data_IF_367012610403
#
_entry.id   IF_367012610403
#
_cell.length_a   1.000
_cell.length_b   1.000
_cell.length_c   1.000
_cell.angle_alpha   90.00
_cell.angle_beta   90.00
_cell.angle_gamma   90.00
#
_symmetry.space_group_name_H-M   'P 1'
#
loop_
_entity.id
_entity.type
_entity.pdbx_description
1 polymer ?
#
# COMPACT_ATOMS: atom_id res chain seq x y z
N UNK A 1 3.12 -77.06 18.16
CA UNK A 1 4.09 -76.32 18.99
C UNK A 1 3.20 -76.14 20.23
N UNK A 2 3.10 -76.40 21.39
CA UNK A 2 2.51 -75.60 22.53
C UNK A 2 4.01 -74.44 22.77
N UNK A 3 3.12 -73.25 22.57
CA UNK A 3 3.51 -72.46 23.08
C UNK A 3 3.71 -72.20 24.71
N UNK A 4 4.70 -71.56 25.57
CA UNK A 4 5.32 -71.78 27.14
C UNK A 4 5.57 -70.32 27.42
N UNK A 5 5.02 -70.22 28.73
CA UNK A 5 5.58 -68.62 29.42
C UNK A 5 6.27 -68.08 28.82
N UNK A 6 7.59 -68.95 28.82
CA UNK A 6 9.08 -68.25 28.58
C UNK A 6 8.92 -67.80 26.77
N UNK A 7 8.06 -67.85 25.96
CA UNK A 7 8.23 -67.69 24.49
C UNK A 7 7.53 -66.32 24.16
N UNK A 8 7.28 -65.45 25.50
CA UNK A 8 6.49 -63.97 25.54
C UNK A 8 7.31 -63.29 26.22
N UNK A 9 7.73 -62.05 25.64
CA UNK A 9 8.28 -60.68 26.64
C UNK A 9 7.80 -60.34 27.69
N UNK A 10 6.22 -60.65 27.80
CA UNK A 10 5.24 -60.73 29.14
C UNK A 10 4.52 -62.01 29.44
N UNK A 11 3.76 -61.83 30.46
CA UNK A 11 2.93 -63.01 30.55
C UNK A 11 1.30 -62.83 29.70
N UNK A 12 0.81 -63.61 29.09
CA UNK A 12 0.12 -63.36 28.19
C UNK A 12 -1.29 -63.50 28.57
N UNK A 13 -2.00 -62.31 28.61
CA UNK A 13 -3.29 -62.03 29.38
C UNK A 13 -4.31 -62.89 28.48
N UNK A 14 -5.37 -63.35 28.53
CA UNK A 14 -6.49 -63.79 28.09
C UNK A 14 -7.57 -62.52 27.87
N UNK A 15 -7.52 -62.41 26.61
CA UNK A 15 -8.57 -61.34 26.41
C UNK A 15 -9.99 -61.63 25.73
N UNK A 16 -10.63 -63.13 25.43
CA UNK A 16 -11.54 -63.35 25.29
C UNK A 16 -11.41 -64.53 24.82
N UNK A 17 -12.53 -65.38 24.46
CA UNK A 17 -12.60 -67.10 24.18
C UNK A 17 -13.72 -66.74 23.18
N UNK A 18 -13.25 -67.31 21.89
CA UNK A 18 -13.71 -67.70 20.46
C UNK A 18 -13.42 -68.94 19.73
N UNK A 19 -15.48 -69.07 20.07
CA UNK A 19 -15.74 -70.39 19.53
C UNK A 19 -15.18 -70.83 18.02
N UNK A 20 -14.42 -71.54 17.64
CA UNK A 20 -13.77 -72.16 16.33
C UNK A 20 -14.73 -72.82 15.64
N UNK A 21 -14.96 -72.56 13.99
CA UNK A 21 -16.00 -73.56 12.98
C UNK A 21 -15.68 -74.81 13.01
N UNK A 22 -16.54 -75.63 12.80
CA UNK A 22 -16.68 -76.97 13.22
C UNK A 22 -16.97 -77.20 11.37
N UNK A 23 -16.27 -78.55 10.81
CA UNK A 23 -15.20 -79.13 11.27
C UNK A 23 -14.20 -78.31 11.62
N UNK A 24 -13.20 -78.96 12.53
CA UNK A 24 -11.85 -78.48 12.89
C UNK A 24 -11.00 -78.86 11.57
N UNK A 25 -10.83 -78.08 10.84
CA UNK A 25 -9.76 -78.33 9.71
C UNK A 25 -8.57 -77.09 9.76
N UNK A 26 -7.71 -76.89 10.55
CA UNK A 26 -6.93 -75.87 10.63
C UNK A 26 -5.67 -75.77 9.05
N UNK A 27 -5.77 -77.03 8.03
CA UNK A 27 -4.77 -76.30 6.99
C UNK A 27 -5.79 -76.09 6.02
N UNK A 28 -7.18 -75.80 5.75
CA UNK A 28 -7.59 -75.59 5.00
C UNK A 28 -8.20 -73.70 4.99
N UNK A 29 -7.60 -73.25 3.93
CA UNK A 29 -7.72 -71.90 3.37
C UNK A 29 -8.92 -71.18 4.04
N UNK A 30 -10.45 -71.90 3.54
CA UNK A 30 -11.90 -71.32 4.14
C UNK A 30 -11.72 -71.65 5.47
N UNK A 31 -11.10 -72.34 6.34
CA UNK A 31 -11.23 -72.72 7.71
C UNK A 31 -10.46 -71.66 7.83
N UNK A 32 -9.22 -71.03 7.55
CA UNK A 32 -8.42 -70.10 8.23
C UNK A 32 -9.03 -68.80 7.99
N UNK A 33 -9.69 -68.22 6.97
CA UNK A 33 -10.42 -67.46 6.66
C UNK A 33 -11.53 -67.04 7.42
N UNK A 34 -12.42 -68.02 7.74
CA UNK A 34 -13.19 -68.19 8.88
C UNK A 34 -13.01 -67.31 10.26
N UNK A 35 -12.01 -68.13 10.66
CA UNK A 35 -11.61 -68.18 11.79
C UNK A 35 -10.51 -66.74 12.00
N UNK A 36 -9.70 -66.15 11.14
CA UNK A 36 -9.64 -65.05 11.30
C UNK A 36 -10.42 -63.72 11.50
N UNK A 37 -11.70 -64.18 10.78
CA UNK A 37 -12.49 -63.21 10.26
C UNK A 37 -13.29 -62.92 11.75
N UNK A 38 -13.52 -64.27 12.47
CA UNK A 38 -14.45 -63.83 13.60
C UNK A 38 -13.44 -63.82 15.16
N UNK A 39 -12.14 -63.80 14.71
CA UNK A 39 -10.80 -63.27 15.73
C UNK A 39 -10.73 -61.86 15.60
N UNK A 40 -10.65 -61.15 13.96
CA UNK A 40 -10.81 -60.18 13.68
C UNK A 40 -11.96 -59.27 14.66
N UNK A 41 -13.47 -59.52 14.31
CA UNK A 41 -14.43 -59.55 15.11
C UNK A 41 -14.66 -59.08 16.19
N UNK A 42 -14.13 -60.28 16.93
CA UNK A 42 -14.21 -60.03 18.47
C UNK A 42 -13.19 -59.04 19.10
N UNK A 43 -11.94 -58.94 18.56
CA UNK A 43 -10.90 -57.74 18.50
C UNK A 43 -11.58 -56.50 18.41
N UNK A 44 -12.85 -55.99 17.47
CA UNK A 44 -12.74 -55.14 17.51
C UNK A 44 -14.55 -55.02 18.24
N UNK A 45 -14.97 -56.03 18.86
CA UNK A 45 -15.75 -55.72 19.58
C UNK A 45 -15.18 -55.16 21.02
N UNK A 46 -13.58 -55.72 21.58
CA UNK A 46 -13.28 -55.38 22.67
C UNK A 46 -12.14 -54.02 22.23
N UNK A 47 -12.82 -53.24 21.39
CA UNK A 47 -11.84 -51.90 21.08
C UNK A 47 -10.69 -52.35 20.21
N UNK A 48 -10.31 -53.54 19.93
CA UNK A 48 -8.50 -53.29 20.06
C UNK A 48 -8.64 -53.91 18.64
N UNK A 49 -7.72 -52.51 18.18
CA UNK A 49 -6.78 -52.34 16.66
C UNK A 49 -5.55 -53.08 16.58
N UNK A 50 -5.24 -54.44 15.88
CA UNK A 50 -4.28 -54.93 15.75
C UNK A 50 -3.51 -54.38 14.56
N UNK A 51 -2.59 -53.23 15.38
CA UNK A 51 -1.48 -52.68 14.48
C UNK A 51 -0.77 -53.22 14.34
N UNK A 52 -0.52 -53.95 12.84
CA UNK A 52 0.64 -54.82 12.79
C UNK A 52 1.78 -53.88 12.30
N UNK A 53 2.29 -53.57 12.96
CA UNK A 53 3.63 -52.75 13.21
C UNK A 53 5.07 -53.84 12.09
N UNK A 54 5.02 -52.92 11.33
CA UNK A 54 6.24 -53.49 10.34
C UNK A 54 7.89 -52.29 10.80
N UNK A 55 8.02 -52.38 11.54
CA UNK A 55 9.37 -51.31 11.97
C UNK A 55 10.17 -51.01 10.77
N UNK A 56 10.29 -52.15 10.06
CA UNK A 56 11.54 -51.62 8.79
C UNK A 56 10.55 -50.73 7.70
N UNK A 57 9.56 -51.39 7.80
CA UNK A 57 8.39 -50.30 6.33
C UNK A 57 8.20 -49.21 6.60
N UNK A 58 7.51 -48.80 8.16
CA UNK A 58 7.03 -48.08 8.52
C UNK A 58 8.04 -46.98 8.64
N UNK A 59 9.21 -46.79 9.22
CA UNK A 59 10.51 -46.36 8.83
C UNK A 59 11.16 -45.29 7.77
N UNK A 60 10.99 -46.53 7.15
CA UNK A 60 11.29 -46.70 5.20
C UNK A 60 10.18 -44.97 4.53
N UNK A 61 9.13 -45.70 4.81
CA UNK A 61 7.95 -44.50 4.25
C UNK A 61 8.24 -43.28 5.19
N UNK A 62 8.77 -42.93 6.48
CA UNK A 62 8.66 -41.69 7.09
C UNK A 62 10.10 -41.32 6.47
N UNK A 63 11.11 -41.92 6.51
CA UNK A 63 12.01 -41.17 5.72
C UNK A 63 11.74 -40.86 4.41
N UNK A 64 11.43 -41.87 3.46
CA UNK A 64 10.40 -41.02 2.27
C UNK A 64 9.82 -39.55 2.35
N UNK A 65 8.99 -40.27 3.44
CA UNK A 65 8.11 -38.39 3.16
C UNK A 65 9.19 -37.47 3.96
N UNK A 66 9.43 -37.59 5.04
CA UNK A 66 10.54 -36.54 5.13
C UNK A 66 11.51 -35.95 4.27
N UNK A 67 12.39 -36.42 3.26
CA UNK A 67 12.54 -36.58 1.83
C UNK A 67 12.00 -36.08 1.15
N UNK A 68 10.74 -36.18 1.18
CA UNK A 68 10.17 -35.18 -0.37
C UNK A 68 9.21 -34.13 0.20
N UNK A 69 9.13 -33.95 1.83
CA UNK A 69 9.34 -32.85 2.21
C UNK A 69 10.68 -31.55 2.76
N UNK A 70 11.50 -32.30 2.56
CA UNK A 70 12.48 -31.27 2.23
C UNK A 70 12.50 -30.97 0.89
N UNK A 71 12.38 -32.37 -0.21
CA UNK A 71 13.21 -31.85 -1.63
C UNK A 71 11.56 -30.46 -2.43
N UNK A 72 10.78 -31.02 -1.82
CA UNK A 72 9.15 -29.90 -1.61
C UNK A 72 9.52 -28.30 -0.86
N UNK A 73 10.39 -28.15 -0.04
CA UNK A 73 10.79 -27.09 0.72
C UNK A 73 11.86 -26.16 -0.05
N UNK A 74 12.92 -27.34 -0.52
CA UNK A 74 14.06 -26.35 -1.17
C UNK A 74 13.26 -26.28 -2.36
N UNK A 75 12.27 -26.20 -3.60
CA UNK A 75 11.72 -26.01 -4.49
C UNK A 75 11.18 -24.62 -4.32
N UNK A 76 10.28 -24.56 -2.73
CA UNK A 76 10.04 -23.36 -2.91
C UNK A 76 10.75 -22.19 -2.21
N UNK A 77 11.90 -22.67 -1.29
CA UNK A 77 12.76 -21.72 -1.32
C UNK A 77 13.77 -21.18 -2.24
N UNK A 78 14.13 -22.16 -3.26
CA UNK A 78 14.74 -21.69 -5.06
C UNK A 78 13.37 -20.17 -5.28
N UNK A 79 12.14 -20.80 -5.26
CA UNK A 79 11.21 -19.84 -6.32
C UNK A 79 11.15 -18.71 -5.08
N UNK A 80 10.94 -18.34 -4.03
CA UNK A 80 11.07 -17.33 -3.20
C UNK A 80 12.20 -16.53 -3.57
N UNK A 81 13.69 -17.10 -3.97
CA UNK A 81 14.54 -16.34 -3.85
C UNK A 81 14.74 -16.28 -5.29
N UNK A 82 14.25 -16.62 -6.15
CA UNK A 82 14.16 -15.84 -7.72
C UNK A 82 13.24 -15.08 -7.80
N UNK A 83 12.21 -14.91 -7.01
CA UNK A 83 11.27 -13.59 -6.99
C UNK A 83 11.97 -12.17 -5.82
N UNK A 84 12.42 -12.44 -4.74
CA UNK A 84 13.59 -11.52 -4.30
C UNK A 84 14.48 -10.93 -5.34
N UNK A 85 14.91 -11.74 -5.94
CA UNK A 85 16.56 -11.55 -7.07
C UNK A 85 15.57 -10.45 -8.14
N UNK A 86 14.62 -11.52 -8.87
CA UNK A 86 13.58 -10.06 -9.88
C UNK A 86 13.37 -8.60 -8.89
N UNK A 87 12.72 -8.96 -7.54
CA UNK A 87 12.69 -8.09 -7.10
C UNK A 87 13.76 -7.04 -6.90
N UNK A 88 14.40 -7.15 -6.24
CA UNK A 88 15.81 -6.43 -5.72
C UNK A 88 16.43 -5.82 -7.29
N UNK A 89 16.18 -6.96 -8.43
CA UNK A 89 16.56 -5.99 -9.95
C UNK A 89 15.92 -5.42 -10.29
N UNK A 90 14.68 -4.91 -9.77
CA UNK A 90 13.61 -3.91 -10.14
C UNK A 90 14.07 -2.94 -9.39
N UNK A 91 14.00 -2.70 -7.46
CA UNK A 91 14.68 -1.42 -7.34
C UNK A 91 16.07 -1.33 -7.48
N UNK A 92 16.79 -1.87 -7.73
CA UNK A 92 18.16 -1.48 -8.13
C UNK A 92 17.91 -0.49 -9.29
N UNK A 93 17.36 -1.04 -11.02
CA UNK A 93 17.35 -0.74 -11.65
C UNK A 93 16.23 1.11 -11.70
N UNK A 94 14.93 0.68 -10.66
CA UNK A 94 14.12 2.08 -10.84
C UNK A 94 15.61 3.04 -9.52
N UNK A 95 16.19 2.72 -8.70
CA UNK A 95 17.40 3.92 -8.01
C UNK A 95 17.96 4.35 -8.74
N UNK A 96 18.43 3.89 -9.88
CA UNK A 96 19.78 4.47 -10.90
C UNK A 96 18.72 4.94 -11.99
N UNK A 97 17.45 4.66 -12.20
CA UNK A 97 16.48 5.75 -13.32
C UNK A 97 16.27 6.97 -12.13
N UNK A 98 15.93 6.95 -11.16
CA UNK A 98 15.29 7.81 -10.39
C UNK A 98 16.49 9.08 -9.91
N UNK A 99 18.27 8.09 -9.99
CA UNK A 99 19.05 9.11 -9.88
C UNK A 99 19.20 9.92 -11.14
N UNK A 100 19.24 9.23 -12.28
CA UNK A 100 19.43 10.39 -13.64
C UNK A 100 18.12 11.12 -14.16
N UNK A 101 17.08 11.09 -13.27
CA UNK A 101 15.97 11.70 -13.51
C UNK A 101 16.67 12.98 -12.41
N UNK A 102 17.22 12.80 -11.37
CA UNK A 102 17.87 14.10 -10.33
C UNK A 102 19.40 14.78 -10.90
N UNK A 103 19.56 13.71 -11.43
CA UNK A 103 20.80 14.12 -12.23
C UNK A 103 20.41 15.38 -13.34
N UNK A 104 19.51 15.15 -14.04
CA UNK A 104 19.26 15.92 -15.06
C UNK A 104 18.72 17.21 -14.31
N UNK A 105 18.00 17.00 -13.31
CA UNK A 105 17.48 18.35 -12.86
C UNK A 105 18.28 19.40 -11.86
N UNK A 106 19.58 18.44 -11.65
CA UNK A 106 20.61 19.07 -10.94
C UNK A 106 20.50 19.10 -9.53
N UNK A 107 19.75 17.68 -9.27
CA UNK A 107 19.32 17.61 -8.11
C UNK A 107 20.26 16.79 -7.10
N UNK A 108 20.60 16.00 -7.90
CA UNK A 108 21.93 15.04 -7.32
C UNK A 108 23.14 14.92 -8.18
N UNK A 109 24.28 14.70 -8.06
CA UNK A 109 25.40 14.14 -8.64
C UNK A 109 26.37 12.76 -8.06
N UNK A 110 26.55 11.75 -8.69
CA UNK A 110 27.03 10.99 -8.19
C UNK A 110 26.42 10.25 -6.89
N UNK A 111 25.34 9.87 -6.84
CA UNK A 111 24.46 9.69 -5.47
C UNK A 111 24.67 9.69 -4.20
N UNK A 112 25.05 11.54 -4.52
CA UNK A 112 25.17 12.39 -3.58
C UNK A 112 24.11 13.78 -4.07
N UNK A 113 22.54 13.88 -3.09
CA UNK A 113 22.51 15.32 -3.27
C UNK A 113 23.03 16.20 -3.18
N UNK A 114 22.80 17.54 -3.76
CA UNK A 114 22.93 19.23 -4.21
C UNK A 114 22.34 19.44 -3.06
N UNK A 115 23.15 20.98 -2.94
CA UNK A 115 22.42 22.04 -2.37
C UNK A 115 20.79 21.84 -2.22
N UNK A 116 20.30 21.57 -3.60
CA UNK A 116 19.14 21.64 -4.06
C UNK A 116 18.07 20.50 -3.69
N UNK A 117 19.01 19.71 -3.98
CA UNK A 117 18.37 18.22 -4.09
C UNK A 117 18.86 17.94 -2.40
N UNK A 118 18.44 19.03 -1.56
CA UNK A 118 18.43 18.90 -0.09
C UNK A 118 16.99 19.40 0.25
N UNK A 119 16.57 20.38 -0.17
CA UNK A 119 15.05 20.83 -0.16
C UNK A 119 14.38 19.33 -0.22
N UNK A 120 14.46 18.70 -1.42
CA UNK A 120 13.41 18.08 -1.92
C UNK A 120 13.31 16.68 -0.88
N UNK A 121 14.49 16.47 0.75
CA UNK A 121 14.01 15.98 1.59
C UNK A 121 13.13 16.34 2.34
N UNK A 122 12.53 17.53 2.61
CA UNK A 122 11.74 18.46 3.29
C UNK A 122 10.11 18.31 2.68
N UNK A 123 9.91 18.03 1.27
CA UNK A 123 8.69 18.31 0.92
C UNK A 123 8.22 16.67 0.54
N UNK A 124 7.24 16.77 1.46
CA UNK A 124 6.56 15.61 1.00
C UNK A 124 4.90 15.74 0.92
N UNK A 125 4.69 15.61 -0.66
CA UNK A 125 3.92 15.64 -1.52
C UNK A 125 4.29 14.58 -2.91
N UNK A 126 3.52 14.34 -3.40
CA UNK A 126 3.23 13.76 -4.81
C UNK A 126 3.66 14.25 -6.41
N UNK A 127 4.15 15.57 -5.86
CA UNK A 127 4.79 16.46 -6.77
C UNK A 127 6.01 17.03 -6.30
N UNK A 128 6.41 16.62 -5.39
CA UNK A 128 7.77 17.20 -4.56
C UNK A 128 9.06 17.41 -5.53
N UNK A 129 9.34 16.80 -6.70
CA UNK A 129 10.52 17.25 -7.03
C UNK A 129 10.16 18.33 -7.98
N UNK A 130 8.54 18.45 -8.38
CA UNK A 130 8.31 19.94 -9.20
C UNK A 130 8.18 21.19 -7.98
N UNK A 131 7.95 21.02 -6.63
CA UNK A 131 7.56 21.66 -5.46
C UNK A 131 9.22 22.81 -5.54
N UNK A 132 9.94 21.22 -5.13
CA UNK A 132 11.57 21.26 -5.00
C UNK A 132 12.10 22.58 -6.03
N UNK A 133 11.72 22.22 -7.12
CA UNK A 133 11.91 23.00 -8.30
C UNK A 133 11.61 24.30 -8.61
N UNK A 134 10.29 24.70 -8.17
CA UNK A 134 9.67 25.85 -8.11
C UNK A 134 9.80 26.94 -7.07
N UNK A 135 10.64 26.25 -5.99
CA UNK A 135 11.54 26.93 -4.77
C UNK A 135 12.72 27.47 -4.89
N UNK A 136 13.62 26.56 -5.94
CA UNK A 136 14.88 26.86 -6.50
C UNK A 136 15.31 27.39 -7.90
N UNK A 137 14.24 27.66 -8.12
CA UNK A 137 14.45 28.32 -9.44
C UNK A 137 13.08 29.73 -9.32
N UNK A 138 12.74 29.80 -8.20
CA UNK A 138 12.42 31.49 -7.33
C UNK A 138 10.88 31.14 -8.26
N UNK A 139 10.51 30.09 -8.34
CA UNK A 139 8.99 30.24 -9.29
C UNK A 139 7.51 30.85 -8.14
N UNK A 140 8.38 30.68 -6.89
CA UNK A 140 7.29 31.45 -5.95
C UNK A 140 7.50 32.99 -5.31
N UNK A 141 8.57 33.43 -5.77
CA UNK A 141 9.03 34.62 -5.58
C UNK A 141 7.94 35.89 -6.12
N UNK A 142 8.15 37.22 -5.90
CA UNK A 142 7.39 38.02 -5.87
C UNK A 142 5.90 38.22 -6.05
N UNK A 143 5.17 37.31 -5.57
CA UNK A 143 3.84 36.87 -5.27
C UNK A 143 3.65 37.55 -4.53
N UNK A 144 1.94 38.02 -4.28
CA UNK A 144 1.23 37.86 -3.20
C UNK A 144 1.02 37.04 -2.04
N UNK A 145 0.46 36.86 -0.83
CA UNK A 145 0.06 35.73 -0.23
C UNK A 145 -1.31 35.32 -0.68
N UNK A 146 -2.30 36.46 -1.88
CA UNK A 146 -3.33 35.56 -2.51
C UNK A 146 -2.78 34.42 -3.54
N UNK A 147 -2.09 35.02 -4.42
CA UNK A 147 -1.27 34.87 -5.82
C UNK A 147 -0.33 33.32 -5.30
N UNK A 148 -0.17 33.44 -4.16
CA UNK A 148 0.85 32.36 -3.96
C UNK A 148 -0.13 30.94 -3.44
N UNK A 149 -0.90 31.29 -2.50
CA UNK A 149 -1.90 30.73 -2.53
C UNK A 149 -2.38 29.81 -4.00
N UNK A 150 -3.11 30.55 -4.67
CA UNK A 150 -3.64 30.57 -6.05
C UNK A 150 -2.49 29.69 -6.54
N UNK A 151 -1.41 30.03 -6.81
CA UNK A 151 -0.04 29.47 -7.45
C UNK A 151 0.07 28.13 -7.02
N UNK A 152 0.33 27.48 -6.01
CA UNK A 152 0.48 26.60 -5.46
C UNK A 152 -0.60 25.50 -5.35
N UNK A 153 -1.67 25.70 -5.62
CA UNK A 153 -3.15 25.27 -5.33
C UNK A 153 -3.15 24.14 -6.80
N UNK A 154 -2.24 24.94 -8.33
CA UNK A 154 -2.29 24.01 -9.06
C UNK A 154 -1.63 22.54 -8.86
N UNK A 155 -0.85 22.86 -7.68
CA UNK A 155 0.23 21.45 -7.28
C UNK A 155 -1.02 20.16 -6.23
N UNK A 156 -2.26 20.82 -5.58
CA UNK A 156 -2.78 19.82 -4.99
C UNK A 156 -3.88 19.27 -5.99
N UNK A 157 -4.37 20.15 -6.57
CA UNK A 157 -6.29 20.18 -7.01
C UNK A 157 -6.06 18.99 -8.74
N UNK A 158 -7.16 18.25 -8.90
CA UNK A 158 -6.81 17.45 -9.98
C UNK A 158 -8.66 17.97 -10.08
N UNK A 159 -8.41 18.23 -11.34
CA UNK A 159 -10.27 18.80 -11.94
C UNK A 159 -10.37 16.69 -12.58
N UNK A 160 -11.77 16.43 -11.75
CA UNK A 160 -12.33 15.26 -11.64
C UNK A 160 -13.77 15.22 -12.46
N UNK A 161 -13.49 15.45 -13.55
CA UNK A 161 -14.81 15.94 -14.36
C UNK A 161 -14.55 14.86 -15.72
N UNK A 162 -15.69 14.53 -16.67
CA UNK A 162 -15.51 13.45 -17.89
C UNK A 162 -15.65 15.00 -19.35
N UNK A 163 -15.93 16.34 -18.40
CA UNK A 163 -15.71 17.19 -19.66
C UNK A 163 -14.67 17.80 -19.17
N UNK A 164 -14.60 18.41 -20.68
CA UNK A 164 -13.07 19.18 -20.17
C UNK A 164 -13.07 20.25 -19.76
N UNK A 165 -12.02 20.60 -18.35
CA UNK A 165 -11.32 21.60 -17.92
C UNK A 165 -11.55 23.20 -18.71
N UNK A 166 -12.45 24.18 -18.07
CA UNK A 166 -12.41 25.51 -18.39
C UNK A 166 -11.19 25.89 -18.46
N UNK A 167 -11.48 26.75 -18.97
CA UNK A 167 -9.45 27.28 -19.46
C UNK A 167 -9.57 28.02 -18.05
N UNK A 168 -8.10 28.04 -17.14
CA UNK A 168 -8.11 28.73 -16.11
C UNK A 168 -8.01 30.03 -16.43
N UNK A 169 -8.48 30.64 -14.71
CA UNK A 169 -8.19 32.11 -15.05
C UNK A 169 -6.90 32.59 -14.22
N UNK A 170 -6.39 33.64 -14.31
CA UNK A 170 -5.69 33.95 -13.09
C UNK A 170 -5.27 35.68 -12.76
N UNK A 171 -5.08 35.60 -11.36
CA UNK A 171 -5.24 36.94 -10.58
C UNK A 171 -3.97 37.96 -11.17
N UNK A 172 -3.28 37.63 -11.74
CA UNK A 172 -2.04 38.40 -12.54
C UNK A 172 -1.16 37.46 -13.89
N UNK A 173 -0.60 38.67 -14.31
CA UNK A 173 0.41 38.13 -15.43
C UNK A 173 1.27 37.37 -15.02
N UNK A 174 1.81 37.93 -13.81
CA UNK A 174 2.61 36.95 -12.78
C UNK A 174 2.63 35.74 -12.36
N UNK A 175 1.70 35.78 -11.83
CA UNK A 175 0.64 34.41 -11.54
C UNK A 175 0.28 33.39 -12.32
N UNK A 176 -0.41 33.56 -13.37
CA UNK A 176 -0.35 33.09 -14.86
C UNK A 176 1.46 32.48 -15.19
N UNK A 177 2.52 33.65 -15.24
CA UNK A 177 3.63 33.09 -15.74
C UNK A 177 4.06 32.17 -14.87
N UNK A 178 3.99 32.21 -14.09
CA UNK A 178 4.63 31.34 -12.72
C UNK A 178 3.81 29.91 -12.74
N UNK A 179 2.65 29.72 -12.97
CA UNK A 179 1.66 28.53 -13.14
C UNK A 179 1.96 28.04 -14.36
N UNK A 180 2.03 28.52 -15.47
CA UNK A 180 2.58 28.04 -16.76
C UNK A 180 4.13 27.42 -16.89
N UNK A 181 5.21 28.18 -15.87
CA UNK A 181 6.34 27.32 -15.66
C UNK A 181 6.60 26.66 -15.22
N UNK A 182 5.56 26.11 -13.81
CA UNK A 182 4.97 25.06 -13.28
C UNK A 182 4.52 23.98 -14.03
N UNK A 183 3.52 24.37 -15.10
CA UNK A 183 3.14 23.12 -15.72
C UNK A 183 4.36 23.05 -17.22
N UNK A 184 5.14 24.03 -17.57
CA UNK A 184 6.22 23.38 -18.61
C UNK A 184 7.04 22.34 -17.60
N UNK A 185 7.52 22.79 -16.30
CA UNK A 185 8.63 21.87 -15.92
C UNK A 185 7.82 20.31 -15.44
N UNK A 186 6.46 20.32 -15.26
CA UNK A 186 5.67 19.02 -14.83
C UNK A 186 6.04 18.28 -16.37
N UNK A 187 6.03 18.94 -17.46
CA UNK A 187 6.30 18.07 -18.54
C UNK A 187 7.53 17.78 -19.00
N UNK A 188 8.57 18.65 -18.41
CA UNK A 188 9.66 18.16 -18.74
C UNK A 188 10.32 17.17 -17.39
N UNK A 189 9.54 17.11 -16.29
CA UNK A 189 9.48 15.95 -15.38
C UNK A 189 9.17 14.56 -15.92
N UNK A 190 7.50 14.96 -16.67
CA UNK A 190 6.83 13.72 -17.17
C UNK A 190 8.03 12.75 -18.53
N UNK A 191 8.65 13.73 -19.17
CA UNK A 191 9.22 13.08 -20.35
C UNK A 191 10.74 12.43 -19.65
N UNK A 192 11.04 13.41 -18.62
CA UNK A 192 12.36 12.57 -18.02
C UNK A 192 12.37 11.02 -17.35
N UNK A 193 11.27 11.00 -16.50
CA UNK A 193 10.80 9.41 -16.50
C UNK A 193 9.89 9.05 -17.11
N UNK A 194 9.82 9.41 -18.14
CA UNK A 194 9.13 8.27 -19.52
C UNK A 194 10.50 7.82 -19.99
N UNK A 195 11.35 8.42 -20.27
CA UNK A 195 12.71 8.29 -20.96
C UNK A 195 14.09 7.03 -19.68
N UNK A 196 13.62 7.33 -18.70
CA UNK A 196 14.35 6.07 -18.00
C UNK A 196 13.10 5.14 -17.32
N UNK A 197 11.84 5.26 -17.92
CA UNK A 197 10.69 3.99 -17.95
C UNK A 197 10.40 4.15 -16.67
N UNK A 198 10.37 5.16 -16.02
CA UNK A 198 9.89 5.32 -14.53
C UNK A 198 8.12 5.93 -14.96
N UNK A 199 7.47 5.60 -14.09
CA UNK A 199 5.84 5.90 -13.71
C UNK A 199 6.15 7.70 -13.32
N UNK A 200 5.16 7.70 -14.92
CA UNK A 200 5.06 9.67 -14.84
C UNK A 200 3.97 10.29 -13.99
N UNK A 201 5.04 10.96 -13.55
CA UNK A 201 4.16 11.88 -12.19
C UNK A 201 2.57 12.59 -13.15
N UNK A 202 1.97 12.99 -12.35
CA UNK A 202 1.19 13.43 -12.86
C UNK A 202 0.94 14.93 -13.11
N UNK A 203 0.78 15.71 -14.18
CA UNK A 203 1.03 17.57 -14.23
C UNK A 203 -0.01 17.88 -13.29
N UNK A 204 0.38 19.07 -13.01
CA UNK A 204 -0.46 20.33 -12.14
C UNK A 204 -1.76 20.84 -13.23
N UNK A 205 -2.73 21.08 -11.94
CA UNK A 205 -3.84 21.60 -12.51
C UNK A 205 -4.44 23.09 -12.12
N UNK A 206 -4.35 23.92 -13.38
CA UNK A 206 -4.52 25.04 -13.44
C UNK A 206 -6.25 25.44 -12.98
N UNK A 207 -6.95 24.48 -13.06
CA UNK A 207 -8.66 25.39 -13.20
C UNK A 207 -9.08 25.46 -11.69
N UNK A 208 -8.12 25.49 -10.63
CA UNK A 208 -8.67 25.77 -8.81
C UNK A 208 -8.56 26.95 -8.89
N UNK A 209 -7.12 27.60 -9.56
CA UNK A 209 -6.42 29.31 -9.52
C UNK A 209 -7.03 30.10 -8.93
N UNK A 210 -8.48 30.60 -9.51
CA UNK A 210 -9.63 31.57 -9.26
C UNK A 210 -9.94 31.36 -8.17
N UNK A 211 -10.79 30.21 -7.60
CA UNK A 211 -11.58 30.03 -6.58
C UNK A 211 -10.49 30.03 -5.42
N UNK A 212 -8.96 29.81 -5.46
CA UNK A 212 -8.36 29.58 -4.14
C UNK A 212 -8.12 31.34 -3.65
N UNK A 213 -7.66 31.85 -5.23
CA UNK A 213 -7.55 33.40 -5.09
C UNK A 213 -8.71 33.82 -4.28
N UNK A 214 -9.76 33.86 -5.06
CA UNK A 214 -10.83 34.05 -4.38
C UNK A 214 -11.05 34.32 -3.14
N UNK A 215 -10.96 32.99 -2.49
CA UNK A 215 -11.18 32.44 -0.77
C UNK A 215 -9.77 33.46 -0.26
N UNK A 216 -8.63 33.40 -0.72
CA UNK A 216 -7.86 34.34 -0.21
C UNK A 216 -7.97 35.47 -0.02
N UNK A 217 -8.29 36.38 -0.50
CA UNK A 217 -8.88 37.45 -1.08
C UNK A 217 -9.86 38.51 -0.30
N UNK A 218 -10.74 37.09 0.18
CA UNK A 218 -12.04 37.69 1.16
C UNK A 218 -13.27 37.00 0.81
N UNK A 219 -13.17 36.71 -0.33
CA UNK A 219 -14.95 36.13 -0.38
C UNK A 219 -15.75 35.30 0.31
N UNK A 220 -16.90 35.39 0.23
CA UNK A 220 -17.86 34.22 0.72
C UNK A 220 -17.74 33.19 -0.10
N UNK A 221 -18.04 31.58 0.79
CA UNK A 221 -17.76 30.75 0.52
C UNK A 221 -18.85 30.22 -0.83
N UNK A 222 -20.42 30.54 -0.45
CA UNK A 222 -21.02 30.81 -2.12
C UNK A 222 -20.23 31.43 -3.16
N UNK A 223 -20.23 32.35 -3.15
CA UNK A 223 -19.41 33.75 -4.38
C UNK A 223 -17.73 32.40 -5.02
N UNK A 224 -17.33 31.84 -4.05
CA UNK A 224 -16.02 30.72 -5.41
C UNK A 224 -16.09 29.47 -5.24
N UNK A 225 -17.49 28.79 -4.55
CA UNK A 225 -17.93 27.40 -5.35
C UNK A 225 -18.60 27.51 -6.37
N UNK A 226 -18.01 26.62 -6.98
CA UNK A 226 -18.87 26.33 -8.60
C UNK A 226 -19.98 24.94 -8.02
N UNK A 227 -20.74 25.55 -9.34
CA UNK A 227 -22.44 24.47 -8.76
C UNK A 227 -22.08 23.08 -8.88
N UNK A 228 -20.91 22.41 -9.04
CA UNK A 228 -20.65 20.90 -9.59
C UNK A 228 -19.42 20.67 -8.56
N UNK A 229 -18.88 21.71 -7.60
CA UNK A 229 -17.87 21.46 -6.19
C UNK A 229 -18.49 20.97 -4.91
N UNK A 230 -18.62 19.88 -4.32
CA UNK A 230 -18.86 19.74 -2.58
C UNK A 230 -18.16 20.85 -2.31
N UNK A 231 -18.84 21.20 -1.03
CA UNK A 231 -18.10 22.07 -0.21
C UNK A 231 -16.85 21.15 1.04
N UNK A 232 -17.02 20.13 0.96
CA UNK A 232 -16.27 19.29 1.58
C UNK A 232 -15.32 19.08 0.61
N UNK A 233 -15.50 18.68 -0.44
CA UNK A 233 -13.93 18.46 -1.25
C UNK A 233 -12.82 20.15 -1.64
N UNK A 234 -14.07 21.05 -1.66
CA UNK A 234 -13.07 22.61 -1.68
C UNK A 234 -12.37 22.85 0.02
N UNK A 235 -13.03 22.31 1.17
CA UNK A 235 -12.26 22.22 2.32
C UNK A 235 -10.95 21.52 2.31
N UNK A 236 -11.31 20.38 1.42
CA UNK A 236 -10.10 19.39 1.77
C UNK A 236 -8.97 20.18 0.81
N UNK A 237 -9.70 20.53 -0.37
CA UNK A 237 -8.56 21.14 -1.14
C UNK A 237 -7.63 22.38 -0.55
N UNK A 238 -8.60 23.57 0.40
CA UNK A 238 -7.70 24.58 0.79
C UNK A 238 -6.64 23.91 2.01
N UNK A 239 -7.12 23.18 2.55
CA UNK A 239 -6.03 22.43 3.45
C UNK A 239 -4.92 22.01 3.12
N UNK A 240 -5.00 20.72 2.15
CA UNK A 240 -3.69 20.81 1.13
C UNK A 240 -2.91 21.79 0.61
N UNK A 241 -4.05 22.53 -0.03
CA UNK A 241 -3.16 24.01 -0.34
C UNK A 241 -2.07 24.55 1.70
N UNK A 242 -2.88 25.10 2.00
CA UNK A 242 -1.49 25.23 3.86
C UNK A 242 -1.50 24.41 4.06
N UNK A 243 -1.20 22.95 3.74
CA UNK A 243 -0.12 22.03 4.49
C UNK A 243 0.74 22.11 3.58
N UNK A 244 0.74 22.51 1.98
CA UNK A 244 1.78 22.05 1.22
C UNK A 244 2.72 24.08 1.30
N UNK A 245 1.89 24.99 1.70
CA UNK A 245 2.20 26.06 1.87
C UNK A 245 3.01 26.18 3.12
N UNK A 246 2.64 25.37 4.33
CA UNK A 246 3.92 25.11 5.05
C UNK A 246 5.04 24.34 4.83
N UNK A 247 5.21 23.65 3.96
CA UNK A 247 6.24 23.03 3.63
C UNK A 247 7.07 23.34 2.64
N UNK A 248 6.38 24.80 1.71
CA UNK A 248 7.41 25.81 0.89
C UNK A 248 7.75 26.55 1.97
N UNK A 249 7.10 26.74 3.36
CA UNK A 249 7.48 28.17 3.68
C UNK A 249 9.00 27.38 4.73
N UNK A 250 9.15 26.34 5.23
CA UNK A 250 10.16 25.84 5.82
C UNK A 250 11.06 25.63 4.64
N UNK A 251 10.85 25.11 4.04
CA UNK A 251 11.87 24.74 3.07
C UNK A 251 12.61 26.15 2.05
N UNK A 252 12.14 26.67 2.11
CA UNK A 252 13.22 28.42 1.66
C UNK A 252 13.82 29.00 2.56
N UNK A 253 15.08 29.03 1.89
CA UNK A 253 15.81 30.45 2.45
C UNK A 253 15.46 31.72 2.34
N UNK A 254 14.35 32.07 1.53
CA UNK A 254 14.24 33.33 0.87
C UNK A 254 12.79 34.00 2.28
N UNK A 255 13.80 35.19 3.19
CA UNK A 255 12.54 35.56 3.89
C UNK A 255 11.36 35.81 3.18
N UNK A 256 11.04 36.15 2.38
CA UNK A 256 9.96 37.20 1.43
C UNK A 256 8.72 35.73 0.99
N UNK A 257 9.49 34.68 0.99
CA UNK A 257 8.70 33.28 0.37
C UNK A 257 7.83 32.90 2.18
N UNK A 258 8.63 33.03 2.72
CA UNK A 258 8.31 32.39 4.40
C UNK A 258 7.17 33.70 5.03
N UNK A 259 7.32 34.75 4.89
CA UNK A 259 6.02 35.63 5.25
C UNK A 259 5.31 35.47 4.26
N UNK A 260 5.40 35.42 3.34
CA UNK A 260 3.99 35.04 2.39
C UNK A 260 3.13 34.10 2.35
N UNK A 261 4.23 32.94 2.64
CA UNK A 261 3.43 31.51 3.04
C UNK A 261 2.37 31.56 4.12
N UNK A 262 3.20 31.74 5.25
CA UNK A 262 2.78 32.06 6.62
C UNK A 262 1.43 32.86 6.35
N UNK A 263 1.23 34.24 5.67
CA UNK A 263 0.59 35.27 5.41
C UNK A 263 -0.41 34.64 4.25
N UNK A 264 -0.46 33.50 3.92
CA UNK A 264 -1.50 32.74 2.71
C UNK A 264 -2.05 31.63 3.86
N UNK A 265 -0.97 31.27 4.58
CA UNK A 265 -1.85 30.08 5.41
C UNK A 265 -3.44 30.90 6.22
N UNK A 266 -2.72 32.02 6.83
CA UNK A 266 -3.85 32.92 7.90
C UNK A 266 -5.07 33.30 6.51
N UNK A 267 -5.01 34.18 5.52
CA UNK A 267 -6.03 34.05 4.78
C UNK A 267 -7.02 32.78 4.18
N UNK A 268 -6.37 31.56 3.85
CA UNK A 268 -6.86 30.47 3.62
C UNK A 268 -7.35 29.77 4.85
N UNK A 269 -6.77 29.98 6.11
CA UNK A 269 -7.43 29.74 7.33
C UNK A 269 -8.89 30.27 8.31
N UNK A 270 -9.24 31.11 7.04
CA UNK A 270 -10.34 31.85 8.12
C UNK A 270 -11.73 31.38 7.51
N UNK A 271 -12.53 30.93 8.78
CA UNK A 271 -13.59 29.80 8.62
C UNK A 271 -13.73 28.93 8.26
N UNK A 272 -12.49 28.14 7.88
CA UNK A 272 -12.51 26.72 7.87
C UNK A 272 -12.53 25.97 9.33
N UNK A 273 -12.44 26.34 10.07
CA UNK A 273 -12.43 26.13 11.47
C UNK A 273 -14.40 26.09 12.07
N UNK A 274 -14.47 27.52 11.64
CA UNK A 274 -16.17 27.03 11.75
C UNK A 274 -17.33 26.45 11.05
N UNK A 275 -16.96 26.37 9.40
CA UNK A 275 -17.38 25.83 8.42
C UNK A 275 -16.76 23.71 8.88
N UNK A 276 -15.95 23.41 9.00
CA UNK A 276 -16.16 21.87 9.46
C UNK A 276 -16.41 21.91 11.27
N UNK A 277 -16.60 22.29 11.75
CA UNK A 277 -17.58 22.44 12.89
C UNK A 277 -19.23 21.76 12.57
N UNK A 278 -19.65 23.45 11.73
CA UNK A 278 -21.07 22.97 11.14
C UNK A 278 -20.89 22.23 10.42
N UNK A 279 -20.15 21.42 9.49
CA UNK A 279 -20.02 19.70 8.89
C UNK A 279 -20.32 18.63 9.73
N UNK A 280 -19.57 18.57 10.97
CA UNK A 280 -19.57 17.80 11.85
C UNK A 280 -20.69 17.78 12.72
N UNK A 281 -21.80 18.76 12.93
CA UNK A 281 -22.94 19.28 13.97
C UNK A 281 -23.71 18.73 12.43
N UNK A 282 -24.11 18.64 11.51
CA UNK A 282 -25.09 18.02 10.58
C UNK A 282 -25.05 16.74 10.46
N UNK A 283 -23.92 15.98 10.33
CA UNK A 283 -23.89 14.26 10.57
C UNK A 283 -24.49 13.84 11.07
N UNK A 284 -24.39 14.49 12.64
CA UNK A 284 -24.79 14.23 14.02
C UNK A 284 -26.25 13.92 14.26
N UNK A 285 -26.80 15.32 13.30
CA UNK A 285 -28.72 15.62 13.26
C UNK A 285 -29.54 14.32 12.20
N UNK A 286 -28.90 14.42 10.78
CA UNK A 286 -29.09 13.14 10.13
C UNK A 286 -28.96 11.69 10.29
N UNK A 287 -28.29 11.36 11.39
CA UNK A 287 -28.33 10.06 11.80
C UNK A 287 -29.16 10.02 13.27
N UNK A 288 -30.00 10.97 13.72
CA UNK A 288 -30.30 10.65 15.02
C UNK A 288 -32.17 10.98 14.76
N UNK A 289 -32.71 11.08 13.26
CA UNK A 289 -33.61 10.98 13.15
C UNK A 289 -34.77 10.10 12.43
N UNK A 290 -34.19 9.27 12.26
CA UNK A 290 -35.08 7.73 11.63
C UNK A 290 -34.94 6.85 12.55
N UNK A 291 -35.49 7.05 13.93
CA UNK A 291 -35.98 6.35 15.03
C UNK A 291 -37.22 7.06 15.40
N UNK A 292 -38.59 6.67 14.87
CA UNK A 292 -39.96 6.71 15.28
C UNK A 292 -41.28 6.06 14.47
#
# INVERSE_FOLDING_TARGET
>A
MMLTESDFDQTPKALGEVELPKPYAPNRRDYQRSASKLLKQELAELGLVLEVRRPANDLKAERTRAENQIAALEMTKGSLMDRIAVAEGGLARSLVAIEAVLEEFALASNWALSEKGRVLQSIFHELDLLVTLGITQGLFEGLSPEELAAVLSVLTYEHRSRLDPPDPWYPSALARERANALMAFGKKICQAELLQGLQESRLPDPTIVGQVHGWASGHDLEEVLEDDVSVGDFVRNIRQVIDLLKQVGEASVARELRVNASAAITLLDRGLVAAAARLQDGEVEESSGDDD
#
